data_IF_778900843140
#
_entry.id   IF_778900843140
#
_cell.length_a   1.000
_cell.length_b   1.000
_cell.length_c   1.000
_cell.angle_alpha   90.00
_cell.angle_beta   90.00
_cell.angle_gamma   90.00
#
_symmetry.space_group_name_H-M   'P 1'
#
loop_
_entity.id
_entity.type
_entity.pdbx_description
1 polymer ?
#
# COMPACT_ATOMS: atom_id res chain seq x y z
N UNK A 1 -35.07 39.45 11.32
CA UNK A 1 -34.61 38.29 10.79
C UNK A 1 -32.79 38.45 10.92
N UNK A 2 -32.52 37.36 12.26
CA UNK A 2 -32.12 36.10 11.98
C UNK A 2 -30.73 36.37 10.87
N UNK A 3 -29.22 36.23 11.30
CA UNK A 3 -28.52 35.81 12.12
C UNK A 3 -28.11 34.82 11.27
N UNK A 4 -27.18 34.47 10.31
CA UNK A 4 -26.42 33.41 10.49
C UNK A 4 -24.77 33.72 9.31
N UNK A 5 -23.59 34.03 10.21
CA UNK A 5 -22.43 34.46 9.90
C UNK A 5 -21.26 34.31 10.96
N UNK A 6 -21.94 33.32 12.02
CA UNK A 6 -20.76 32.91 13.23
C UNK A 6 -20.32 31.41 13.60
N UNK A 7 -19.83 30.70 12.20
CA UNK A 7 -18.85 29.70 12.99
C UNK A 7 -17.99 28.83 11.99
N UNK A 8 -17.03 29.11 12.06
CA UNK A 8 -15.80 28.71 11.60
C UNK A 8 -14.28 28.92 11.85
N UNK A 9 -14.19 29.86 12.87
CA UNK A 9 -12.95 30.45 13.19
C UNK A 9 -12.88 30.53 14.68
N UNK A 10 -12.92 28.72 15.31
CA UNK A 10 -12.54 28.92 16.88
C UNK A 10 -12.28 27.41 16.80
N UNK A 11 -10.48 26.87 16.31
CA UNK A 11 -10.10 26.02 17.39
C UNK A 11 -8.79 26.27 16.74
N UNK A 12 -8.06 27.17 16.96
CA UNK A 12 -6.77 27.07 16.73
C UNK A 12 -6.11 28.26 18.47
N UNK A 13 -5.52 27.48 18.70
CA UNK A 13 -4.59 28.12 20.14
C UNK A 13 -4.67 27.09 21.52
N UNK A 14 -4.05 26.44 21.61
CA UNK A 14 -4.19 26.08 23.37
C UNK A 14 -3.67 25.49 24.18
N UNK A 15 -2.19 25.16 23.76
CA UNK A 15 -1.26 24.32 25.01
C UNK A 15 0.00 24.57 24.63
N UNK A 16 0.62 25.86 25.09
CA UNK A 16 2.12 26.02 25.34
C UNK A 16 2.71 26.12 26.92
N UNK A 17 3.28 25.00 27.17
CA UNK A 17 4.28 25.31 28.86
C UNK A 17 4.13 25.04 29.78
N UNK A 18 5.07 24.52 30.38
CA UNK A 18 5.41 24.15 31.51
C UNK A 18 5.27 22.76 32.60
N UNK A 19 6.03 21.90 32.58
CA UNK A 19 6.99 21.99 33.60
C UNK A 19 7.46 20.40 34.21
N UNK A 20 9.22 20.22 33.68
CA UNK A 20 9.69 19.60 34.70
C UNK A 20 10.14 18.20 34.93
N UNK A 21 11.50 17.68 34.70
CA UNK A 21 12.21 17.18 35.26
C UNK A 21 11.61 15.26 35.78
N UNK A 22 12.46 14.73 35.43
CA UNK A 22 13.48 13.70 36.08
C UNK A 22 13.89 12.64 35.15
N UNK A 23 15.84 13.65 35.86
CA UNK A 23 16.62 11.98 35.70
C UNK A 23 17.09 10.85 36.73
N UNK A 24 17.43 9.62 35.59
CA UNK A 24 17.64 9.11 36.61
C UNK A 24 17.01 7.66 36.36
N UNK A 25 17.10 6.41 36.16
CA UNK A 25 17.98 5.63 36.27
C UNK A 25 18.46 4.90 35.37
N UNK A 26 19.59 4.57 35.51
CA UNK A 26 20.40 4.04 34.39
C UNK A 26 20.65 2.55 35.51
N UNK A 27 20.60 1.49 34.81
CA UNK A 27 20.73 0.26 35.86
C UNK A 27 21.19 -1.09 34.68
N UNK A 28 22.26 -1.90 35.03
CA UNK A 28 22.39 -2.84 33.64
C UNK A 28 21.47 -3.76 33.54
N UNK A 29 21.56 -4.45 32.44
CA UNK A 29 20.81 -5.61 32.20
C UNK A 29 21.40 -6.57 32.06
N UNK A 30 22.03 -7.18 32.12
CA UNK A 30 23.04 -8.71 32.47
C UNK A 30 22.03 -9.31 31.11
N UNK A 31 22.93 -9.80 30.09
CA UNK A 31 23.06 -10.87 29.35
C UNK A 31 22.76 -12.40 30.52
N UNK A 32 21.68 -12.78 29.99
CA UNK A 32 21.29 -14.00 30.38
C UNK A 32 21.25 -15.05 29.42
N UNK A 33 22.22 -15.52 28.69
CA UNK A 33 22.04 -16.87 28.20
C UNK A 33 20.91 -18.00 28.40
N UNK A 34 19.89 -18.16 26.92
CA UNK A 34 19.15 -19.16 27.28
C UNK A 34 19.99 -19.80 25.71
N UNK A 35 19.53 -21.39 26.46
CA UNK A 35 19.80 -22.27 25.69
C UNK A 35 19.53 -22.41 24.54
N UNK A 36 20.24 -22.67 23.34
CA UNK A 36 19.94 -23.29 22.03
C UNK A 36 18.97 -24.66 22.21
N UNK A 37 17.02 -24.34 22.10
CA UNK A 37 16.54 -24.91 21.91
C UNK A 37 16.66 -25.60 20.30
N UNK A 38 17.52 -26.34 19.57
CA UNK A 38 17.20 -27.49 18.53
C UNK A 38 15.71 -27.62 17.69
N UNK A 39 15.01 -27.08 16.65
CA UNK A 39 13.71 -26.84 16.38
C UNK A 39 14.43 -27.39 14.52
N UNK A 40 13.66 -28.39 14.33
CA UNK A 40 13.80 -28.72 12.68
C UNK A 40 14.00 -28.04 11.76
N UNK A 41 14.82 -28.48 10.76
CA UNK A 41 15.13 -28.12 9.25
C UNK A 41 13.58 -27.77 8.64
N UNK A 42 12.93 -26.82 9.00
CA UNK A 42 12.40 -26.43 7.92
C UNK A 42 13.36 -25.42 6.49
N UNK A 43 12.54 -26.79 5.45
CA UNK A 43 12.85 -25.94 4.02
C UNK A 43 12.56 -24.25 3.99
N UNK A 44 13.67 -23.93 4.16
CA UNK A 44 12.82 -22.12 4.15
C UNK A 44 13.44 -22.45 2.56
N UNK A 45 12.26 -21.58 2.31
CA UNK A 45 12.17 -20.94 0.77
C UNK A 45 13.53 -19.93 0.88
N UNK A 46 13.98 -20.11 -0.48
CA UNK A 46 16.12 -19.47 -0.46
C UNK A 46 15.87 -18.23 0.03
N UNK A 47 16.48 -17.88 0.90
CA UNK A 47 16.47 -16.05 0.82
C UNK A 47 16.87 -15.40 -0.32
N UNK A 48 16.03 -14.37 -1.04
CA UNK A 48 16.30 -13.57 -1.60
C UNK A 48 17.41 -12.95 -1.82
N UNK A 49 18.34 -12.62 -2.16
CA UNK A 49 19.61 -11.56 -2.23
C UNK A 49 18.75 -10.58 -2.41
N UNK A 50 19.48 -9.46 -2.49
CA UNK A 50 19.08 -8.23 -2.70
C UNK A 50 18.72 -8.12 -3.92
N UNK A 51 17.56 -7.47 -4.41
CA UNK A 51 17.14 -7.63 -6.02
C UNK A 51 18.33 -7.24 -6.78
N UNK A 52 19.31 -7.89 -7.83
CA UNK A 52 20.17 -7.58 -8.52
C UNK A 52 19.59 -7.39 -10.20
N UNK A 53 19.35 -6.92 -10.83
CA UNK A 53 18.35 -6.40 -11.81
C UNK A 53 19.57 -7.84 -12.65
N UNK A 54 19.29 -8.95 -13.07
CA UNK A 54 20.51 -9.25 -13.81
C UNK A 54 20.54 -8.93 -15.21
N UNK A 55 19.86 -8.13 -16.08
CA UNK A 55 20.01 -7.31 -17.00
C UNK A 55 20.15 -6.20 -16.72
N UNK A 56 20.91 -4.96 -16.71
CA UNK A 56 20.31 -3.24 -16.60
C UNK A 56 19.53 -2.61 -17.60
N UNK A 57 19.18 -3.94 -18.58
CA UNK A 57 17.93 -3.58 -20.13
C UNK A 57 16.77 -3.58 -19.59
N UNK A 58 16.41 -4.74 -18.15
CA UNK A 58 15.21 -5.56 -17.84
C UNK A 58 14.18 -4.38 -16.72
N UNK A 59 13.04 -3.94 -17.27
CA UNK A 59 12.13 -3.13 -16.34
C UNK A 59 12.15 -3.48 -15.31
N UNK A 60 12.34 -2.57 -14.12
CA UNK A 60 12.27 -2.72 -12.53
C UNK A 60 10.93 -2.34 -12.03
N UNK A 61 10.26 -1.55 -13.27
CA UNK A 61 9.13 -0.85 -12.83
C UNK A 61 8.22 -1.15 -14.34
N UNK A 62 6.95 -1.67 -13.89
CA UNK A 62 5.27 -1.73 -14.30
C UNK A 62 4.54 -0.70 -13.67
N UNK A 63 3.98 0.15 -14.57
CA UNK A 63 2.82 0.94 -14.64
C UNK A 63 1.68 0.19 -15.40
N UNK A 64 0.38 0.13 -14.22
CA UNK A 64 -0.65 -0.93 -14.12
C UNK A 64 -1.92 0.09 -14.61
N UNK A 65 -2.29 1.29 -15.59
CA UNK A 65 -2.80 2.35 -15.64
C UNK A 65 -4.50 1.82 -16.44
N UNK A 66 -5.59 1.81 -15.20
CA UNK A 66 -6.94 1.72 -15.80
C UNK A 66 -7.34 3.62 -15.96
N UNK A 67 -8.09 3.55 -17.36
CA UNK A 67 -8.92 4.70 -17.65
C UNK A 67 -9.70 4.29 -18.58
N UNK A 68 -10.32 5.51 -18.83
CA UNK A 68 -11.66 5.74 -20.10
C UNK A 68 -10.73 5.37 -21.44
N UNK A 69 -10.21 5.82 -21.53
CA UNK A 69 -9.61 5.95 -22.95
C UNK A 69 -7.92 6.13 -22.76
N UNK A 70 -7.06 5.60 -23.52
CA UNK A 70 -5.29 5.88 -23.33
C UNK A 70 -5.36 6.95 -23.77
N UNK A 71 -4.50 7.77 -23.16
CA UNK A 71 -3.81 9.12 -23.41
C UNK A 71 -2.99 9.39 -22.75
N UNK A 72 -1.75 10.60 -23.25
CA UNK A 72 -0.78 11.02 -22.49
C UNK A 72 -0.38 11.83 -20.85
N UNK A 73 -0.19 10.39 -20.24
CA UNK A 73 -0.22 11.58 -18.71
C UNK A 73 1.36 12.12 -18.53
N UNK A 74 1.53 13.40 -18.53
CA UNK A 74 2.07 14.29 -18.24
C UNK A 74 3.87 13.49 -17.57
N UNK A 75 4.69 13.82 -18.23
CA UNK A 75 6.10 13.25 -17.33
C UNK A 75 6.25 11.25 -17.15
N UNK A 76 5.13 10.43 -17.80
CA UNK A 76 5.11 9.62 -17.59
C UNK A 76 5.40 8.65 -19.03
N UNK A 77 6.33 7.94 -19.09
CA UNK A 77 6.99 7.74 -20.52
C UNK A 77 7.67 6.69 -20.09
N UNK A 78 7.63 5.20 -21.33
CA UNK A 78 8.13 4.13 -21.35
C UNK A 78 10.14 4.77 -21.23
N UNK A 79 10.52 3.81 -20.02
CA UNK A 79 11.51 3.37 -19.88
C UNK A 79 12.79 1.86 -19.99
N UNK A 80 14.08 1.86 -20.69
CA UNK A 80 14.16 0.78 -20.38
C UNK A 80 13.92 0.16 -18.98
N UNK A 81 14.00 1.15 -17.92
CA UNK A 81 13.53 0.58 -16.44
C UNK A 81 11.86 0.39 -16.14
N UNK A 82 10.98 1.09 -16.87
CA UNK A 82 9.82 1.12 -16.93
C UNK A 82 8.95 1.20 -17.88
N UNK A 83 8.25 -0.59 -17.57
CA UNK A 83 7.29 -0.32 -18.79
C UNK A 83 5.55 0.39 -18.04
N UNK A 84 4.97 0.12 -18.96
CA UNK A 84 3.74 0.77 -19.01
C UNK A 84 2.48 0.07 -19.55
N UNK A 85 1.04 -0.30 -18.93
CA UNK A 85 0.50 -1.30 -19.23
C UNK A 85 -0.58 -0.68 -19.29
N UNK A 86 -1.74 -0.25 -20.27
CA UNK A 86 -3.16 0.37 -20.19
C UNK A 86 -4.05 -0.51 -20.13
N UNK A 87 -4.95 -0.52 -19.67
CA UNK A 87 -6.69 -0.94 -19.57
C UNK A 87 -7.50 0.23 -19.70
N UNK A 88 -8.51 -0.06 -20.83
CA UNK A 88 -9.42 1.00 -21.29
C UNK A 88 -10.47 0.11 -21.47
N UNK A 89 -11.71 0.88 -20.34
CA UNK A 89 -13.07 0.44 -20.32
C UNK A 89 -13.88 1.13 -21.17
N UNK A 90 -13.18 2.38 -22.04
CA UNK A 90 -14.56 2.43 -22.69
C UNK A 90 -14.68 2.84 -24.19
N UNK A 91 -13.13 2.18 -24.74
CA UNK A 91 -12.80 1.73 -25.66
C UNK A 91 -11.51 0.57 -26.09
N UNK A 92 -11.54 0.98 -27.09
CA UNK A 92 -9.99 0.23 -27.33
C UNK A 92 -9.05 0.68 -27.69
N UNK A 93 -8.61 1.95 -27.01
CA UNK A 93 -7.40 2.26 -27.47
C UNK A 93 -5.76 2.01 -26.18
N UNK A 94 -5.93 1.56 -25.18
CA UNK A 94 -5.14 0.70 -24.35
C UNK A 94 -4.75 -0.58 -24.97
N UNK A 95 -3.66 -0.69 -24.19
CA UNK A 95 -3.07 -2.88 -24.10
C UNK A 95 -4.61 -3.35 -24.16
N UNK A 96 -5.38 -3.23 -23.02
CA UNK A 96 -5.78 -3.90 -22.99
C UNK A 96 -7.55 -3.70 -22.67
N UNK A 97 -8.39 -3.69 -23.44
CA UNK A 97 -9.77 -3.29 -23.96
C UNK A 97 -10.79 -4.68 -22.76
N UNK A 98 -11.09 -3.87 -21.69
CA UNK A 98 -11.97 -4.43 -20.80
C UNK A 98 -13.20 -3.89 -20.28
N UNK A 99 -14.30 -3.80 -20.54
CA UNK A 99 -15.23 -2.65 -20.53
C UNK A 99 -16.29 -3.40 -19.41
N UNK A 100 -17.22 -2.88 -18.97
CA UNK A 100 -17.92 -2.98 -17.40
C UNK A 100 -17.26 -3.39 -16.44
N UNK A 101 -16.12 -3.03 -16.42
CA UNK A 101 -15.32 -3.61 -14.92
C UNK A 101 -15.26 -2.72 -14.00
N UNK A 102 -15.01 -3.12 -13.12
CA UNK A 102 -15.12 -2.05 -11.63
C UNK A 102 -13.47 -1.79 -11.49
N UNK A 103 -13.37 -1.32 -10.48
CA UNK A 103 -11.72 -0.38 -10.64
C UNK A 103 -10.99 -1.84 -9.82
N UNK A 104 -11.74 -2.62 -8.79
CA UNK A 104 -10.82 -3.54 -8.37
C UNK A 104 -11.05 -4.73 -9.85
N UNK A 105 -11.54 -4.75 -10.66
CA UNK A 105 -11.75 -5.52 -11.69
C UNK A 105 -10.56 -5.92 -12.60
N UNK A 106 -10.67 -4.55 -13.02
CA UNK A 106 -9.83 -3.51 -14.07
C UNK A 106 -8.41 -3.78 -13.65
N UNK A 107 -8.06 -3.65 -12.38
CA UNK A 107 -6.89 -3.45 -11.43
C UNK A 107 -6.05 -4.75 -11.71
N UNK A 108 -7.73 -6.15 -10.84
CA UNK A 108 -6.90 -7.38 -11.22
C UNK A 108 -6.76 -7.98 -12.59
N UNK A 109 -7.12 -7.84 -13.69
CA UNK A 109 -7.10 -7.99 -15.30
C UNK A 109 -5.66 -7.13 -15.09
N UNK A 110 -5.22 -5.99 -15.08
CA UNK A 110 -3.80 -5.84 -14.99
C UNK A 110 -2.14 -5.92 -14.33
N UNK A 111 -2.98 -6.58 -13.05
CA UNK A 111 -2.24 -7.38 -12.50
C UNK A 111 -1.51 -8.95 -12.93
N UNK A 112 -2.78 -9.60 -13.65
CA UNK A 112 -2.58 -10.66 -14.75
C UNK A 112 -1.66 -10.48 -15.73
N UNK A 113 -1.77 -10.08 -16.37
CA UNK A 113 -0.89 -9.26 -17.64
C UNK A 113 0.61 -8.73 -17.38
N UNK A 114 0.71 -8.13 -16.16
CA UNK A 114 2.14 -7.43 -15.50
C UNK A 114 2.65 -9.26 -14.99
N UNK A 115 2.03 -9.84 -14.15
CA UNK A 115 2.19 -11.44 -14.00
C UNK A 115 2.64 -12.29 -15.16
N UNK A 116 1.36 -12.57 -16.08
CA UNK A 116 2.16 -13.00 -17.34
C UNK A 116 3.32 -12.96 -17.67
N UNK A 117 3.36 -11.52 -18.11
CA UNK A 117 4.69 -11.30 -18.64
C UNK A 117 5.47 -11.20 -17.81
N UNK A 118 5.76 -10.75 -16.63
CA UNK A 118 6.98 -11.44 -15.53
C UNK A 118 7.69 -12.98 -15.39
N UNK A 119 6.83 -13.39 -15.45
CA UNK A 119 6.58 -15.25 -15.62
C UNK A 119 7.43 -15.48 -16.89
N UNK A 120 7.92 -14.54 -17.83
CA UNK A 120 8.62 -14.99 -19.42
C UNK A 120 9.91 -14.21 -18.75
N UNK A 121 9.92 -13.67 -17.87
CA UNK A 121 11.49 -12.84 -17.87
C UNK A 121 12.61 -14.16 -16.95
N UNK A 122 13.78 -14.07 -17.17
CA UNK A 122 14.69 -14.50 -16.25
C UNK A 122 15.36 -13.93 -15.28
N UNK A 123 14.67 -12.50 -15.22
CA UNK A 123 14.77 -11.60 -14.11
C UNK A 123 14.63 -11.54 -12.67
N UNK A 124 13.44 -12.02 -12.64
CA UNK A 124 12.57 -12.50 -11.80
C UNK A 124 11.60 -11.38 -11.53
N UNK A 125 11.35 -10.62 -12.26
CA UNK A 125 10.25 -9.94 -12.74
C UNK A 125 10.59 -8.42 -12.35
N UNK A 126 9.18 -7.76 -12.32
CA UNK A 126 9.31 -6.27 -12.33
C UNK A 126 9.45 -6.43 -10.36
N UNK A 127 10.41 -5.16 -9.84
CA UNK A 127 10.40 -4.85 -8.37
C UNK A 127 9.05 -4.47 -7.84
N UNK A 128 8.56 -3.42 -8.78
CA UNK A 128 7.43 -2.61 -8.32
C UNK A 128 6.52 -2.51 -9.67
N UNK A 129 4.88 -2.75 -9.15
CA UNK A 129 3.67 -3.24 -9.98
C UNK A 129 3.18 -1.93 -9.38
N UNK A 130 3.15 -0.31 -10.27
CA UNK A 130 2.37 0.81 -9.41
C UNK A 130 1.08 0.70 -10.54
N UNK A 131 0.27 0.67 -9.48
CA UNK A 131 -1.61 0.94 -9.88
C UNK A 131 -1.34 2.52 -9.90
N UNK A 132 -2.12 3.01 -11.18
CA UNK A 132 -2.75 4.18 -11.92
C UNK A 132 -3.85 4.72 -11.98
N UNK A 133 -4.36 5.56 -11.56
CA UNK A 133 -5.79 6.09 -12.41
C UNK A 133 -5.12 7.29 -13.36
N UNK A 134 -6.26 6.96 -14.85
CA UNK A 134 -5.83 7.91 -16.11
C UNK A 134 -5.58 9.49 -15.50
N UNK A 135 -6.27 10.06 -14.47
CA UNK A 135 -6.37 11.37 -14.25
C UNK A 135 -5.69 11.94 -13.19
N UNK A 136 -4.47 11.00 -12.57
CA UNK A 136 -3.72 11.58 -12.16
C UNK A 136 -2.59 12.77 -12.39
N UNK A 137 -1.64 13.61 -11.64
CA UNK A 137 -0.82 14.49 -12.04
C UNK A 137 -0.11 14.69 -10.52
N UNK A 138 1.48 14.03 -11.07
CA UNK A 138 2.37 14.26 -10.01
C UNK A 138 3.21 15.17 -10.27
N UNK A 139 3.66 15.82 -9.31
CA UNK A 139 4.71 17.47 -9.27
C UNK A 139 5.84 17.11 -7.99
N UNK A 140 6.60 18.11 -8.80
CA UNK A 140 8.06 17.50 -8.20
C UNK A 140 8.31 18.56 -7.01
N UNK A 141 8.43 18.74 -5.51
CA UNK A 141 8.91 19.33 -4.47
C UNK A 141 10.05 19.39 -4.36
N UNK A 142 10.75 20.79 -4.31
CA UNK A 142 12.26 21.08 -3.81
C UNK A 142 12.55 21.80 -2.61
N UNK A 143 12.20 20.93 -1.66
CA UNK A 143 12.37 21.87 -0.22
C UNK A 143 13.65 20.73 -0.19
N UNK A 144 14.89 21.36 0.61
CA UNK A 144 15.82 20.83 1.26
C UNK A 144 15.70 20.02 2.82
N UNK A 145 14.69 20.58 3.36
CA UNK A 145 14.01 19.70 4.71
C UNK A 145 13.88 18.48 4.54
N UNK A 146 12.83 18.29 3.44
CA UNK A 146 12.18 17.41 2.89
C UNK A 146 12.87 15.84 1.88
N UNK A 147 13.75 16.35 1.24
CA UNK A 147 14.59 15.62 0.46
C UNK A 147 15.62 14.94 0.73
N UNK A 148 15.82 13.44 1.09
CA UNK A 148 16.81 12.57 1.44
C UNK A 148 17.64 12.51 0.40
N UNK A 149 18.04 13.04 -0.82
CA UNK A 149 19.12 13.39 -1.18
C UNK A 149 19.52 14.90 -1.94
N UNK A 150 20.28 14.65 -2.82
CA UNK A 150 20.50 16.40 -3.57
C UNK A 150 20.38 16.38 -5.10
N UNK A 151 20.32 15.37 -5.11
CA UNK A 151 20.60 14.84 -6.92
C UNK A 151 19.22 14.45 -7.08
N UNK A 152 17.72 14.85 -6.95
CA UNK A 152 16.80 13.78 -6.94
C UNK A 152 16.48 14.89 -9.13
N UNK A 153 15.66 14.01 -9.44
CA UNK A 153 15.47 13.95 -10.79
C UNK A 153 14.14 14.80 -10.88
N UNK A 154 14.24 15.89 -12.08
CA UNK A 154 12.98 16.81 -11.58
C UNK A 154 11.77 16.24 -12.37
N UNK A 155 11.82 15.33 -13.41
CA UNK A 155 10.71 14.91 -13.57
C UNK A 155 10.16 13.41 -12.52
N UNK A 156 8.68 13.77 -12.01
CA UNK A 156 8.13 13.51 -10.50
C UNK A 156 7.84 12.05 -11.02
N UNK A 157 7.80 11.41 -11.72
CA UNK A 157 7.44 9.81 -12.12
C UNK A 157 9.48 9.58 -11.62
N UNK A 158 10.27 9.68 -12.21
CA UNK A 158 11.90 9.38 -12.24
C UNK A 158 11.91 9.35 -10.78
N UNK A 159 11.57 10.70 -9.78
CA UNK A 159 11.92 10.84 -8.93
C UNK A 159 11.00 10.31 -7.86
N UNK A 160 9.52 9.71 -8.25
CA UNK A 160 9.16 8.46 -7.22
C UNK A 160 10.03 7.44 -7.23
N UNK A 161 10.26 6.48 -8.83
CA UNK A 161 11.07 5.67 -8.67
C UNK A 161 12.22 5.61 -8.05
N UNK A 162 13.27 6.75 -7.74
CA UNK A 162 14.37 6.80 -7.25
C UNK A 162 13.70 6.57 -5.29
N UNK A 163 12.49 7.29 -4.42
CA UNK A 163 12.33 6.73 -3.84
C UNK A 163 12.17 5.19 -3.28
N UNK A 164 11.09 4.72 -4.45
CA UNK A 164 10.92 3.39 -4.18
C UNK A 164 12.20 2.49 -4.18
N UNK A 165 13.12 2.62 -4.80
CA UNK A 165 14.56 1.94 -5.11
C UNK A 165 15.23 2.70 -3.65
N UNK A 166 15.35 3.62 -3.25
CA UNK A 166 15.98 3.90 -1.88
C UNK A 166 15.50 3.56 -0.45
N UNK A 167 13.92 3.31 -0.34
CA UNK A 167 13.54 2.81 0.75
C UNK A 167 12.82 1.73 1.04
N UNK A 168 12.62 1.42 -0.35
CA UNK A 168 12.22 -0.55 -1.00
C UNK A 168 10.63 -0.33 0.01
N UNK A 169 9.77 0.20 0.04
CA UNK A 169 8.67 0.29 0.94
C UNK A 169 7.56 -0.61 0.53
N UNK A 170 6.77 -1.44 1.67
CA UNK A 170 5.82 -2.59 1.17
C UNK A 170 5.02 -2.04 0.46
N UNK A 171 4.44 -0.72 0.34
CA UNK A 171 3.92 0.05 -0.04
C UNK A 171 3.97 1.08 0.03
N UNK A 172 4.26 1.96 -1.33
CA UNK A 172 4.75 3.37 -1.85
C UNK A 172 3.44 4.33 -2.17
N UNK A 173 3.40 5.71 -1.81
CA UNK A 173 2.94 6.22 -2.74
C UNK A 173 2.94 7.48 -2.44
N UNK A 174 2.97 8.62 -3.57
CA UNK A 174 3.34 10.03 -3.28
C UNK A 174 2.33 10.72 -2.22
N UNK A 175 2.95 11.79 -1.90
CA UNK A 175 1.90 12.60 -0.65
C UNK A 175 0.76 12.98 -1.60
N UNK A 176 -0.40 13.03 -0.88
CA UNK A 176 -1.71 13.79 -1.53
C UNK A 176 -1.16 15.01 -1.07
N UNK A 177 -1.66 16.22 -2.11
CA UNK A 177 -1.71 17.44 -1.56
C UNK A 177 -2.27 18.26 -0.20
N UNK A 178 -3.50 17.09 -0.20
CA UNK A 178 -3.96 17.59 1.34
C UNK A 178 -3.91 17.62 2.39
N UNK A 179 -2.54 16.29 2.50
CA UNK A 179 -1.75 15.90 3.37
C UNK A 179 -1.15 16.54 4.23
N UNK A 180 -1.59 17.69 5.92
CA UNK A 180 -0.84 18.39 6.40
C UNK A 180 0.50 17.09 7.39
N UNK A 181 1.71 17.42 7.68
CA UNK A 181 2.41 16.63 7.51
C UNK A 181 3.76 18.06 7.98
N UNK A 182 3.92 17.63 9.55
CA UNK A 182 5.35 18.64 9.89
C UNK A 182 6.08 18.62 9.34
N UNK A 183 6.91 19.61 9.24
CA UNK A 183 8.20 20.29 8.40
C UNK A 183 9.47 19.79 8.32
N UNK A 184 9.51 18.62 8.95
CA UNK A 184 10.98 18.01 9.04
C UNK A 184 11.37 16.46 8.55
N UNK A 185 10.20 15.97 7.87
CA UNK A 185 10.54 14.75 7.63
C UNK A 185 10.59 14.52 5.83
N UNK A 186 11.83 13.55 5.36
CA UNK A 186 11.87 13.12 3.74
C UNK A 186 10.72 12.44 3.42
N UNK A 187 9.94 11.41 4.25
CA UNK A 187 8.97 10.34 4.28
C UNK A 187 8.25 10.08 5.36
N UNK A 188 7.05 9.64 5.19
CA UNK A 188 5.83 9.94 6.07
C UNK A 188 4.65 8.11 5.92
N UNK A 189 4.31 8.39 7.08
CA UNK A 189 2.97 7.25 7.45
C UNK A 189 1.90 7.89 7.19
N UNK A 190 0.58 7.35 6.77
CA UNK A 190 -0.34 7.68 6.65
C UNK A 190 -1.34 6.49 6.44
N UNK A 191 -2.04 6.50 7.48
CA UNK A 191 -2.82 5.20 7.60
C UNK A 191 -4.12 5.64 6.17
N UNK A 192 -4.69 6.29 6.05
CA UNK A 192 -5.64 6.51 4.39
C UNK A 192 -5.06 6.94 3.63
N UNK A 193 -4.87 5.98 2.49
CA UNK A 193 -4.12 6.64 1.17
C UNK A 193 -5.09 6.24 0.11
N UNK A 194 -4.75 7.57 -1.06
CA UNK A 194 -5.77 7.11 -2.18
C UNK A 194 -5.67 5.93 -2.96
N UNK A 195 -6.41 5.90 -3.64
CA UNK A 195 -6.54 4.33 -4.51
C UNK A 195 -5.96 5.08 -5.76
N UNK A 196 -5.75 6.30 -6.08
CA UNK A 196 -5.07 6.49 -7.70
C UNK A 196 -3.73 6.31 -7.79
N UNK A 197 -2.95 6.43 -6.93
CA UNK A 197 -1.41 5.98 -7.24
C UNK A 197 -0.69 5.08 -6.09
N UNK A 198 -0.80 3.97 -6.69
CA UNK A 198 0.12 2.69 -5.28
C UNK A 198 1.08 1.69 -6.16
N UNK A 199 2.34 2.12 -5.40
CA UNK A 199 3.10 0.92 -5.89
C UNK A 199 3.65 -0.09 -4.77
N UNK A 200 3.57 -1.30 -5.15
CA UNK A 200 3.22 -2.58 -4.67
C UNK A 200 4.89 -2.88 -4.96
N UNK A 201 5.56 -3.30 -3.71
CA UNK A 201 6.64 -4.10 -3.87
C UNK A 201 6.18 -5.79 -4.14
N UNK A 202 7.19 -5.95 -4.96
CA UNK A 202 7.23 -7.57 -5.58
C UNK A 202 6.35 -8.66 -4.77
N UNK A 203 7.17 -8.68 -3.31
CA UNK A 203 6.95 -9.89 -2.28
C UNK A 203 6.03 -9.03 -1.56
N UNK A 204 4.61 -8.34 -1.89
CA UNK A 204 3.53 -8.33 -1.56
C UNK A 204 2.42 -8.70 -1.90
N UNK A 205 2.65 -9.29 -3.05
CA UNK A 205 2.02 -9.82 -3.91
C UNK A 205 1.38 -10.88 -3.18
N UNK A 206 2.51 -11.70 -2.68
CA UNK A 206 2.23 -13.02 -1.73
C UNK A 206 0.73 -12.80 -0.89
N UNK A 207 0.39 -11.41 -0.64
CA UNK A 207 -1.19 -11.27 0.04
C UNK A 207 -1.83 -9.85 0.18
N UNK A 208 -1.34 -8.87 -0.05
CA UNK A 208 -1.68 -7.91 -0.49
C UNK A 208 -3.01 -7.44 -1.69
N UNK A 209 -2.30 -8.53 -2.91
CA UNK A 209 -3.04 -8.27 -3.89
C UNK A 209 -3.06 -9.69 -4.32
N UNK A 210 -4.72 -10.14 -5.49
CA UNK A 210 -5.07 -9.09 -6.07
C UNK A 210 -6.24 -8.60 -5.53
N UNK A 211 -6.80 -7.23 -5.63
CA UNK A 211 -7.55 -6.56 -5.01
C UNK A 211 -8.91 -7.57 -4.73
N UNK A 212 -9.71 -7.31 -3.59
CA UNK A 212 -10.68 -8.03 -3.26
C UNK A 212 -12.07 -7.33 -3.86
N UNK A 213 -12.60 -7.80 -5.03
CA UNK A 213 -13.14 -7.54 -5.77
C UNK A 213 -14.72 -7.54 -4.97
N UNK A 214 -15.17 -8.59 -3.89
CA UNK A 214 -16.17 -8.88 -3.30
C UNK A 214 -17.49 -8.52 -3.03
N UNK A 215 -17.30 -6.89 -2.76
CA UNK A 215 -17.92 -5.62 -2.32
C UNK A 215 -18.07 -4.89 -3.09
N UNK A 216 -17.53 -5.00 -4.38
CA UNK A 216 -17.66 -3.76 -5.82
C UNK A 216 -18.73 -3.46 -5.91
N UNK A 217 -19.74 -4.38 -6.35
CA UNK A 217 -21.51 -4.02 -6.35
C UNK A 217 -21.85 -3.49 -5.37
N UNK A 218 -21.52 -3.20 -4.24
CA UNK A 218 -21.81 -2.25 -2.86
C UNK A 218 -21.03 -1.00 -2.77
N UNK A 219 -19.62 -1.10 -3.15
CA UNK A 219 -18.54 0.31 -3.18
C UNK A 219 -17.16 -0.12 -3.70
N UNK A 220 -16.98 0.58 -4.98
CA UNK A 220 -15.61 0.49 -5.48
C UNK A 220 -14.40 1.39 -4.36
N UNK A 221 -15.20 1.59 -3.17
CA UNK A 221 -13.66 2.09 -2.54
C UNK A 221 -13.78 0.86 -1.16
N UNK A 222 -14.27 -0.15 -1.16
CA UNK A 222 -14.04 -1.17 -0.52
C UNK A 222 -12.91 -1.60 -0.45
N UNK A 223 -12.36 -2.23 -1.69
CA UNK A 223 -11.06 -3.08 -2.90
C UNK A 223 -10.10 -1.96 -1.93
N UNK A 224 -9.79 -0.49 -2.26
CA UNK A 224 -8.82 0.59 -1.75
C UNK A 224 -9.04 0.16 0.33
N UNK A 225 -10.07 -0.17 0.75
CA UNK A 225 -9.84 0.04 2.15
C UNK A 225 -9.35 -1.52 3.04
N UNK A 226 -9.36 -2.66 1.78
CA UNK A 226 -8.94 -3.67 2.71
C UNK A 226 -6.87 -3.53 2.29
N UNK A 227 -6.78 -3.10 1.22
CA UNK A 227 -5.37 -2.62 0.90
C UNK A 227 -4.63 -1.29 2.06
N UNK A 228 -5.49 -0.51 2.12
CA UNK A 228 -5.52 -0.30 3.45
C UNK A 228 -4.98 -0.76 5.06
N UNK A 229 -6.12 -1.67 5.61
CA UNK A 229 -6.10 -2.10 6.44
C UNK A 229 -5.13 -3.21 6.65
N UNK A 230 -4.71 -4.16 5.20
CA UNK A 230 -4.24 -5.34 5.46
C UNK A 230 -2.49 -4.63 5.15
N UNK A 231 -2.31 -3.51 4.80
CA UNK A 231 -0.89 -2.69 4.96
C UNK A 231 -0.77 -2.07 6.07
N UNK A 232 -1.46 -1.58 6.54
CA UNK A 232 -1.50 -1.05 7.88
C UNK A 232 -1.38 -2.39 9.33
N UNK A 233 -1.71 -3.56 9.17
CA UNK A 233 -1.61 -4.65 10.09
C UNK A 233 -0.03 -5.23 9.89
N UNK A 234 0.45 -5.40 8.59
CA UNK A 234 1.11 -6.49 8.32
C UNK A 234 2.36 -5.71 7.78
N UNK A 235 2.28 -4.21 7.57
CA UNK A 235 3.42 -3.82 6.59
C UNK A 235 3.27 -2.07 7.49
N UNK A 236 3.19 -2.26 8.58
CA UNK A 236 2.80 -1.08 9.34
C UNK A 236 3.58 0.16 8.98
N UNK A 237 5.28 -0.19 9.43
CA UNK A 237 6.12 0.89 9.04
C UNK A 237 6.83 1.14 7.79
N UNK A 238 6.32 0.31 6.76
CA UNK A 238 6.53 0.24 5.17
C UNK A 238 5.31 0.39 4.03
N UNK A 239 4.65 1.01 4.36
CA UNK A 239 3.26 1.76 3.75
C UNK A 239 3.91 3.88 3.92
N UNK A 240 4.68 3.53 3.01
CA UNK A 240 5.40 4.88 3.08
C UNK A 240 4.76 5.93 1.97
N UNK A 241 4.85 7.00 2.37
CA UNK A 241 4.91 8.19 1.53
C UNK A 241 6.16 9.52 1.34
N UNK A 242 6.01 9.70 0.28
CA UNK A 242 7.34 10.57 0.04
C UNK A 242 7.01 11.91 0.13
N UNK A 243 7.64 13.36 0.35
CA UNK A 243 7.35 14.51 0.40
C UNK A 243 7.59 14.90 -0.51
N UNK A 244 8.63 14.54 -1.39
CA UNK A 244 9.46 15.17 -2.94
C UNK A 244 8.39 15.00 -3.81
N UNK A 245 7.68 14.34 -3.84
CA UNK A 245 6.22 14.15 -5.52
C UNK A 245 4.85 14.08 -4.50
N UNK A 246 4.23 15.42 -5.08
CA UNK A 246 3.21 15.21 -4.74
C UNK A 246 2.06 15.21 -5.50
N UNK A 247 1.11 14.08 -5.25
CA UNK A 247 -0.36 13.87 -5.89
C UNK A 247 -1.46 14.42 -5.90
N UNK A 248 -2.18 15.04 -7.30
CA UNK A 248 -3.39 15.31 -7.39
C UNK A 248 -4.15 14.82 -8.19
N UNK A 249 -5.46 14.64 -7.94
CA UNK A 249 -6.50 14.38 -8.44
C UNK A 249 -7.42 15.61 -9.42
N UNK A 250 -6.66 16.51 -10.87
CA UNK A 250 -7.95 17.21 -11.10
C UNK A 250 -9.26 17.16 -11.33
N UNK A 251 -9.52 15.47 -11.80
CA UNK A 251 -10.96 15.00 -11.80
C UNK A 251 -11.63 14.27 -10.38
N UNK A 252 -11.96 15.26 -9.77
CA UNK A 252 -12.71 14.87 -8.33
C UNK A 252 -13.88 14.26 -9.00
N UNK A 253 -13.81 12.96 -8.00
CA UNK A 253 -14.74 11.99 -8.91
C UNK A 253 -16.03 12.08 -8.30
N UNK A 254 -16.36 13.20 -6.75
CA UNK A 254 -17.56 13.34 -5.58
C UNK A 254 -18.46 14.16 -6.28
N UNK A 255 -18.20 14.97 -7.42
CA UNK A 255 -19.64 15.42 -8.70
C UNK A 255 -20.29 14.40 -9.66
N UNK A 256 -19.03 13.46 -9.86
CA UNK A 256 -19.25 12.61 -10.58
C UNK A 256 -19.41 11.44 -10.22
N UNK A 257 -20.82 11.38 -9.08
CA UNK A 257 -20.80 9.53 -8.94
C UNK A 257 -20.99 8.78 -9.91
N UNK A 258 -20.39 7.88 -10.65
CA UNK A 258 -21.19 6.85 -11.66
C UNK A 258 -21.78 6.00 -10.85
N UNK A 259 -23.16 5.85 -10.77
CA UNK A 259 -24.20 5.70 -10.45
C UNK A 259 -23.82 4.45 -9.64
N UNK A 260 -23.89 4.07 -8.66
CA UNK A 260 -23.57 2.99 -8.11
C UNK A 260 -22.60 2.83 -7.13
N UNK A 261 -21.20 3.03 -8.11
CA UNK A 261 -19.93 2.52 -7.64
C UNK A 261 -19.28 2.91 -6.42
N UNK A 262 -20.29 3.96 -5.80
CA UNK A 262 -19.32 4.52 -4.57
C UNK A 262 -20.49 4.26 -3.33
N UNK A 263 -21.72 3.73 -3.56
CA UNK A 263 -22.77 3.18 -2.56
C UNK A 263 -22.26 3.14 -1.71
N UNK A 264 -22.64 3.15 -0.25
CA UNK A 264 -22.42 3.00 0.93
C UNK A 264 -20.72 3.49 1.36
N UNK A 265 -20.07 4.40 0.50
CA UNK A 265 -18.49 4.08 1.01
C UNK A 265 -18.25 4.78 2.10
N UNK A 266 -19.27 5.41 3.19
CA UNK A 266 -18.73 5.77 4.03
C UNK A 266 -19.51 4.93 5.62
N UNK A 267 -19.80 3.52 4.97
CA UNK A 267 -20.39 2.99 5.98
C UNK A 267 -19.15 1.49 5.97
N UNK A 268 -18.44 1.99 6.43
CA UNK A 268 -17.09 1.33 7.13
C UNK A 268 -17.48 -0.03 7.96
N UNK A 269 -18.79 -0.43 8.51
CA UNK A 269 -18.54 -1.96 9.15
C UNK A 269 -18.82 -2.92 8.42
N UNK A 270 -19.49 -2.76 6.97
CA UNK A 270 -19.82 -3.55 5.90
C UNK A 270 -18.33 -4.41 5.04
N UNK A 271 -17.50 -3.49 4.92
CA UNK A 271 -16.22 -4.24 4.81
C UNK A 271 -15.47 -4.71 6.27
N UNK A 272 -15.55 -4.14 7.40
CA UNK A 272 -14.90 -4.35 8.60
C UNK A 272 -15.79 -5.98 8.90
N UNK A 273 -16.82 -6.31 8.50
CA UNK A 273 -17.68 -6.97 9.12
C UNK A 273 -17.09 -8.15 8.03
N UNK A 274 -17.39 -8.25 6.90
CA UNK A 274 -16.71 -8.95 5.73
C UNK A 274 -15.43 -9.44 6.12
N UNK A 275 -14.39 -8.97 6.20
CA UNK A 275 -13.11 -8.82 6.37
C UNK A 275 -12.97 -9.64 7.76
N UNK A 276 -13.83 -9.93 8.66
CA UNK A 276 -13.82 -10.67 10.38
C UNK A 276 -14.48 -11.72 9.69
N UNK A 277 -14.99 -12.30 8.36
CA UNK A 277 -15.16 -13.52 8.35
C UNK A 277 -14.46 -14.64 7.60
N UNK A 278 -12.93 -13.91 7.54
CA UNK A 278 -11.49 -14.63 6.89
C UNK A 278 -11.25 -15.04 7.85
N UNK A 279 -11.09 -14.29 9.17
CA UNK A 279 -10.61 -15.03 10.46
C UNK A 279 -11.11 -16.36 11.01
N UNK A 280 -10.26 -17.38 10.98
CA UNK A 280 -10.71 -18.46 12.64
C UNK A 280 -10.45 -17.79 13.80
N UNK A 281 -12.08 -17.89 14.39
CA UNK A 281 -11.99 -17.28 15.70
C UNK A 281 -11.58 -17.95 16.91
N UNK A 282 -11.01 -18.97 16.66
CA UNK A 282 -10.38 -20.09 17.37
C UNK A 282 -9.06 -19.89 17.36
N UNK A 283 -8.31 -19.21 16.22
CA UNK A 283 -6.76 -19.04 15.85
C UNK A 283 -6.27 -17.96 16.65
N UNK A 284 -5.04 -18.02 17.11
CA UNK A 284 -4.05 -17.33 17.88
C UNK A 284 -3.00 -17.18 17.43
N UNK A 285 -2.26 -15.59 17.19
CA UNK A 285 -1.10 -15.36 16.72
C UNK A 285 -0.33 -15.02 17.87
N UNK A 286 0.97 -15.47 17.97
CA UNK A 286 2.10 -15.20 19.21
C UNK A 286 2.44 -13.69 18.88
N UNK A 287 2.42 -12.81 19.30
CA UNK A 287 2.80 -10.84 19.07
C UNK A 287 3.71 -10.73 19.96
N UNK A 288 4.78 -9.83 19.40
CA UNK A 288 6.25 -9.32 20.13
C UNK A 288 5.98 -9.03 21.42
N UNK A 289 4.94 -8.42 21.43
CA UNK A 289 4.53 -7.34 23.00
C UNK A 289 3.43 -7.80 23.51
N UNK A 290 2.54 -8.65 22.60
CA UNK A 290 1.30 -9.07 23.84
C UNK A 290 1.28 -10.89 23.82
N UNK A 291 1.92 -11.33 23.61
CA UNK A 291 2.00 -13.06 23.78
C UNK A 291 0.30 -13.38 22.99
N UNK A 292 -0.12 -14.44 23.13
CA UNK A 292 -1.01 -14.98 21.98
C UNK A 292 -2.26 -14.31 21.63
N UNK A 293 -2.31 -13.95 21.10
CA UNK A 293 -3.47 -12.77 20.18
C UNK A 293 -4.15 -13.64 19.26
N UNK A 294 -5.45 -13.33 19.63
CA UNK A 294 -6.86 -13.50 18.11
C UNK A 294 -6.34 -12.01 17.58
N UNK A 295 -6.26 -13.04 16.25
CA UNK A 295 -6.09 -11.33 15.08
C UNK A 295 -7.39 -10.44 14.89
N UNK A 296 -8.91 -11.61 15.28
CA UNK A 296 -9.68 -11.06 14.88
C UNK A 296 -10.20 -9.32 16.30
N UNK A 297 -9.40 -9.68 17.00
CA UNK A 297 -9.19 -8.56 17.99
C UNK A 297 -8.42 -7.18 17.58
N UNK A 298 -7.95 -7.19 16.28
CA UNK A 298 -7.39 -6.32 15.90
C UNK A 298 -8.56 -5.42 14.82
N UNK A 299 -9.30 -6.13 14.54
CA UNK A 299 -10.06 -5.83 13.81
C UNK A 299 -11.72 -5.56 14.50
N UNK A 300 -11.74 -5.75 15.67
CA UNK A 300 -12.97 -5.47 16.45
C UNK A 300 -13.33 -3.77 16.64
N UNK A 301 -12.06 -3.05 16.55
CA UNK A 301 -12.46 -1.39 16.56
C UNK A 301 -12.91 -0.75 15.31
N UNK A 302 -13.93 -0.30 14.94
CA UNK A 302 -14.36 0.73 13.88
C UNK A 302 -13.12 1.76 13.34
N UNK A 303 -12.90 0.89 12.12
CA UNK A 303 -11.94 1.56 11.78
C UNK A 303 -11.83 3.48 10.61
N UNK A 304 -11.32 4.28 10.84
CA UNK A 304 -11.69 5.09 10.67
C UNK A 304 -10.92 6.42 11.27
N UNK A 305 -10.17 6.42 12.71
CA UNK A 305 -9.50 7.69 13.20
C UNK A 305 -8.24 6.75 14.07
N UNK A 306 -7.94 5.86 14.13
CA UNK A 306 -7.19 5.30 14.62
C UNK A 306 -5.86 5.48 13.78
N UNK A 307 -4.89 6.70 14.43
CA UNK A 307 -3.39 6.70 13.83
C UNK A 307 -3.10 5.63 14.57
N UNK A 308 -2.80 4.63 13.55
CA UNK A 308 -1.92 3.31 13.79
C UNK A 308 -0.34 3.69 13.94
N UNK A 309 -0.01 4.11 14.72
CA UNK A 309 1.28 4.66 15.48
C UNK A 309 2.42 3.77 14.61
N UNK A 310 3.17 4.42 13.87
CA UNK A 310 3.87 3.44 13.25
C UNK A 310 5.92 4.32 13.18
N UNK A 311 6.75 3.93 12.48
CA UNK A 311 7.34 4.77 12.42
C UNK A 311 8.42 4.84 10.64
N UNK A 312 8.25 5.34 9.42
CA UNK A 312 8.88 4.80 8.28
C UNK A 312 9.99 4.95 8.36
N UNK A 313 10.27 2.84 8.07
CA UNK A 313 11.55 2.19 7.70
C UNK A 313 11.77 1.88 6.26
N UNK A 314 12.99 2.26 5.88
CA UNK A 314 13.87 1.89 4.79
C UNK A 314 13.72 -0.40 4.90
N UNK A 315 13.29 -1.15 4.35
CA UNK A 315 13.07 -2.34 3.73
C UNK A 315 14.77 -3.06 4.71
N UNK A 316 15.80 -2.54 3.98
CA UNK A 316 17.33 -3.16 4.66
C UNK A 316 16.95 -4.83 4.41
N UNK A 317 17.18 -5.72 5.56
CA UNK A 317 16.75 -7.02 4.79
C UNK A 317 15.65 -8.00 5.10
N UNK A 318 14.68 -6.46 5.46
CA UNK A 318 13.29 -7.14 5.90
C UNK A 318 12.27 -8.01 4.74
N UNK A 319 11.81 -9.33 4.38
CA UNK A 319 11.26 -9.92 3.91
C UNK A 319 9.23 -9.18 4.19
N UNK A 320 8.76 -9.32 2.86
CA UNK A 320 7.65 -8.46 2.97
C UNK A 320 6.54 -10.01 2.55
N UNK A 321 6.92 -10.95 2.40
CA UNK A 321 6.33 -12.33 1.84
C UNK A 321 5.64 -12.68 3.26
N UNK A 322 4.65 -12.69 3.25
CA UNK A 322 3.62 -13.42 4.36
C UNK A 322 3.33 -15.11 3.64
N UNK A 323 4.41 -15.63 4.87
CA UNK A 323 4.08 -17.20 4.21
C UNK A 323 2.71 -18.03 4.52
N UNK A 324 2.97 -19.06 3.69
CA UNK A 324 1.55 -19.60 3.05
C UNK A 324 1.53 -20.14 4.95
N UNK A 325 2.42 -21.16 5.69
CA UNK A 325 1.77 -21.71 7.21
C UNK A 325 1.34 -20.50 7.50
N UNK A 326 1.27 -19.24 7.49
CA UNK A 326 0.83 -18.01 8.42
C UNK A 326 -0.19 -17.88 8.16
N UNK A 327 -0.63 -18.02 6.43
CA UNK A 327 -2.28 -17.94 5.99
C UNK A 327 -3.46 -18.87 6.29
N UNK A 328 -2.93 -20.19 6.51
CA UNK A 328 -3.56 -21.19 6.97
C UNK A 328 -3.57 -21.48 8.44
N UNK A 329 -2.89 -21.18 8.94
CA UNK A 329 -2.96 -21.06 10.68
C UNK A 329 -3.91 -19.57 10.96
N UNK A 330 -3.97 -18.73 10.43
CA UNK A 330 -4.69 -17.40 11.07
C UNK A 330 -5.78 -17.59 10.39
N UNK A 331 -5.90 -17.62 9.07
CA UNK A 331 -7.15 -17.23 8.02
C UNK A 331 -8.19 -18.52 8.35
N UNK A 332 -9.43 -18.47 7.73
CA UNK A 332 -10.27 -19.29 7.37
C UNK A 332 -10.27 -19.77 6.30
N UNK A 333 -9.32 -21.07 5.90
CA UNK A 333 -9.08 -21.86 4.77
C UNK A 333 -10.27 -22.59 3.73
N UNK A 334 -11.23 -22.10 4.41
CA UNK A 334 -12.68 -22.50 3.88
C UNK A 334 -13.33 -21.12 3.06
N UNK A 335 -12.64 -20.21 3.39
CA UNK A 335 -13.29 -19.08 3.18
C UNK A 335 -12.80 -18.72 1.37
N UNK A 336 -13.94 -18.18 0.34
CA UNK A 336 -13.74 -18.41 -0.70
C UNK A 336 -12.46 -17.04 -1.39
N UNK A 337 -12.60 -16.34 -0.69
CA UNK A 337 -11.96 -15.13 -0.98
C UNK A 337 -9.68 -15.73 -0.29
N UNK A 338 -10.05 -16.51 0.70
CA UNK A 338 -8.59 -17.01 1.10
C UNK A 338 -8.41 -17.95 0.66
N UNK A 339 -9.48 -18.73 0.00
CA UNK A 339 -8.74 -20.02 -1.29
C UNK A 339 -7.94 -19.31 -1.97
N UNK A 340 -8.80 -18.45 -2.57
CA UNK A 340 -7.73 -17.29 -4.04
C UNK A 340 -6.95 -16.37 -3.97
N UNK A 341 -6.65 -16.18 -2.37
CA UNK A 341 -5.16 -15.65 -2.37
C UNK A 341 -3.94 -17.29 -1.75
N UNK A 342 -4.50 -17.70 -1.44
CA UNK A 342 -3.49 -19.37 -1.42
C UNK A 342 -3.72 -19.59 -3.23
N UNK A 343 -4.76 -19.85 -3.73
CA UNK A 343 -4.29 -20.19 -5.40
C UNK A 343 -3.53 -19.33 -5.91
N UNK A 344 -3.34 -18.05 -5.71
CA UNK A 344 -3.33 -16.85 -6.49
C UNK A 344 -1.33 -17.05 -6.65
N UNK A 345 -1.15 -17.19 -4.87
CA UNK A 345 0.18 -17.81 -4.31
C UNK A 345 1.09 -18.82 -5.62
N UNK A 346 0.35 -20.09 -5.61
CA UNK A 346 0.49 -20.99 -6.53
C UNK A 346 1.16 -20.44 -8.13
N UNK A 347 0.73 -19.07 -8.61
CA UNK A 347 1.35 -19.00 -9.79
C UNK A 347 2.89 -18.60 -9.77
N UNK A 348 3.49 -18.85 -10.65
CA UNK A 348 5.10 -18.42 -10.70
C UNK A 348 4.93 -16.85 -10.57
N UNK A 349 5.69 -16.15 -9.79
CA UNK A 349 5.89 -15.02 -9.70
C UNK A 349 7.57 -14.65 -9.65
#
# INVERSE_FOLDING_TARGET
>A
MKNIYVLYLIFVFGCLLLSLSLTHLRGPFKQSAANTCECGKSTLDPMDTKFTPNDENSPQFVYLIQGASMHAIQGLNATPNREIIWLTFRDRTGDIYFPNSTHGEGRNRLLTEAIDRAAERKDGGYLYYVFLDDDVELVSVNFANISWRTDLPENPYDRFEEFLLDYEPAVGYPRPITFHTGPNSTVGLSYNFDAIINAFHRHTLSFLLPYITDLDHVSWWFAQWFIMHTSAAFYNSYRIFTHVVHMKNPRLHWHNKLKGAYTDSSNFSIPRDYYRTWFDKNKRVNTVKWGSASLLTTFNRPPMYLLMKGRPMEKNNMEYRVSTRFITTVFNTSHPSVQRIIQWRNIPM
#
